data_IF_227020873625
#
_entry.id   IF_227020873625
#
_cell.length_a   1.000
_cell.length_b   1.000
_cell.length_c   1.000
_cell.angle_alpha   90.00
_cell.angle_beta   90.00
_cell.angle_gamma   90.00
#
_symmetry.space_group_name_H-M   'P 1'
#
loop_
_entity.id
_entity.type
_entity.pdbx_description
1 polymer ?
#
# COMPACT_ATOMS: atom_id res chain seq x y z
N UNK A 1 -51.58 -1.58 -21.68
CA UNK A 1 -52.22 -0.05 -21.64
C UNK A 1 -51.11 1.08 -21.21
N UNK A 2 -50.41 2.29 -21.93
CA UNK A 2 -49.16 2.96 -21.99
C UNK A 2 -50.19 4.07 -20.34
N UNK A 3 -49.38 4.91 -19.90
CA UNK A 3 -49.49 5.99 -19.17
C UNK A 3 -48.43 6.54 -19.13
N UNK A 4 -47.98 7.79 -20.15
CA UNK A 4 -47.03 9.10 -20.37
C UNK A 4 -47.74 9.60 -19.15
N UNK A 5 -46.97 10.50 -17.76
CA UNK A 5 -47.03 11.56 -17.53
C UNK A 5 -46.01 12.24 -17.07
N UNK A 6 -46.04 13.57 -17.77
CA UNK A 6 -44.77 14.21 -17.81
C UNK A 6 -44.23 14.92 -16.75
N UNK A 7 -43.00 15.22 -16.79
CA UNK A 7 -41.99 16.05 -15.56
C UNK A 7 -42.65 17.67 -15.37
N UNK A 8 -43.19 18.13 -14.37
CA UNK A 8 -43.36 19.05 -14.17
C UNK A 8 -44.25 19.49 -12.56
N UNK A 9 -43.48 19.04 -11.84
CA UNK A 9 -43.31 19.14 -9.79
C UNK A 9 -42.36 19.43 -9.05
N UNK A 10 -40.96 19.33 -9.60
CA UNK A 10 -39.76 19.25 -8.69
C UNK A 10 -38.86 20.60 -8.82
N UNK A 11 -39.52 21.42 -9.17
CA UNK A 11 -38.29 22.63 -9.49
C UNK A 11 -38.38 24.03 -8.32
N UNK A 12 -39.62 23.68 -7.49
CA UNK A 12 -40.06 25.00 -6.09
C UNK A 12 -39.23 24.48 -4.59
N UNK A 13 -38.22 24.06 -4.33
CA UNK A 13 -38.00 23.28 -3.16
C UNK A 13 -36.35 23.57 -2.72
N UNK A 14 -35.68 24.19 -3.65
CA UNK A 14 -34.08 24.68 -3.89
C UNK A 14 -33.76 25.98 -4.46
N UNK A 15 -34.56 26.98 -4.41
CA UNK A 15 -34.31 28.37 -5.06
C UNK A 15 -32.61 28.73 -5.70
N UNK A 16 -32.76 27.85 -6.74
CA UNK A 16 -31.95 28.17 -7.84
C UNK A 16 -32.26 29.05 -9.30
N UNK A 17 -31.74 30.01 -9.40
CA UNK A 17 -32.00 31.10 -10.57
C UNK A 17 -31.70 29.75 -11.85
N UNK A 18 -32.82 29.63 -12.84
CA UNK A 18 -32.15 29.20 -13.75
C UNK A 18 -31.43 30.11 -15.03
N UNK A 19 -31.41 31.46 -14.74
CA UNK A 19 -30.84 32.18 -15.24
C UNK A 19 -29.42 32.20 -14.90
N UNK A 20 -28.47 31.96 -13.79
CA UNK A 20 -27.54 31.83 -13.44
C UNK A 20 -26.70 30.57 -14.24
N UNK A 21 -27.40 29.92 -14.47
CA UNK A 21 -26.54 28.43 -14.89
C UNK A 21 -26.21 28.78 -16.80
N UNK A 22 -27.05 29.84 -17.45
CA UNK A 22 -26.87 29.68 -18.72
C UNK A 22 -25.74 30.88 -18.95
N UNK A 23 -24.85 31.31 -17.83
CA UNK A 23 -23.90 32.37 -18.04
C UNK A 23 -22.94 31.54 -17.93
N UNK A 24 -22.76 30.43 -17.60
CA UNK A 24 -21.38 29.65 -17.28
C UNK A 24 -20.69 28.74 -18.60
N UNK A 25 -22.04 28.67 -20.05
CA UNK A 25 -21.58 28.16 -21.10
C UNK A 25 -21.53 28.86 -21.90
N UNK A 26 -20.75 29.93 -21.98
CA UNK A 26 -20.25 31.22 -22.87
C UNK A 26 -18.72 31.74 -22.77
N UNK A 27 -18.03 30.54 -21.92
CA UNK A 27 -16.64 30.90 -22.00
C UNK A 27 -15.78 29.74 -23.15
N UNK A 28 -15.64 30.73 -24.10
CA UNK A 28 -14.97 30.21 -25.28
C UNK A 28 -13.31 30.13 -25.23
N UNK A 29 -12.92 29.01 -25.98
CA UNK A 29 -11.41 28.53 -25.12
C UNK A 29 -10.29 29.30 -25.98
N UNK A 30 -10.00 29.71 -24.93
CA UNK A 30 -8.56 30.41 -24.89
C UNK A 30 -8.81 31.26 -23.44
N UNK A 31 -8.19 30.23 -22.67
CA UNK A 31 -7.26 30.94 -21.44
C UNK A 31 -5.77 31.15 -21.85
N UNK A 32 -5.58 32.11 -21.41
CA UNK A 32 -4.09 32.26 -21.39
C UNK A 32 -3.16 31.14 -20.19
N UNK A 33 -2.66 30.59 -20.17
CA UNK A 33 -2.08 29.77 -19.85
C UNK A 33 -1.53 30.72 -18.14
N UNK A 34 -2.40 30.13 -16.86
CA UNK A 34 -1.87 31.15 -15.74
C UNK A 34 -0.47 31.06 -15.52
N UNK A 35 -0.06 32.08 -15.29
CA UNK A 35 0.89 32.49 -14.84
C UNK A 35 1.33 32.43 -13.42
N UNK A 36 0.86 30.63 -13.04
CA UNK A 36 0.98 29.90 -11.69
C UNK A 36 2.24 30.42 -11.13
N UNK A 37 2.20 31.61 -10.32
CA UNK A 37 3.59 31.64 -9.64
C UNK A 37 4.19 30.24 -8.93
N UNK A 38 5.08 29.59 -9.08
CA UNK A 38 5.76 28.81 -8.01
C UNK A 38 5.26 28.81 -6.44
N UNK A 39 5.13 28.10 -6.03
CA UNK A 39 4.50 28.17 -4.09
C UNK A 39 5.41 29.15 -3.76
N UNK A 40 5.56 29.76 -2.54
CA UNK A 40 6.79 30.67 -2.42
C UNK A 40 8.13 29.93 -1.84
N UNK A 41 8.97 30.19 -2.05
CA UNK A 41 10.14 29.67 -1.22
C UNK A 41 10.05 30.76 -0.15
N UNK A 42 10.61 30.44 1.25
CA UNK A 42 10.32 31.27 2.09
C UNK A 42 11.25 32.36 2.49
N UNK A 43 10.66 33.32 2.67
CA UNK A 43 10.78 35.29 2.32
C UNK A 43 12.19 35.17 2.00
N UNK A 44 12.78 35.71 0.82
CA UNK A 44 13.57 36.71 0.25
C UNK A 44 13.34 37.67 0.42
N UNK A 45 14.23 39.10 1.05
CA UNK A 45 14.23 40.55 1.20
C UNK A 45 15.00 40.68 -0.02
N UNK A 46 13.64 41.82 -1.07
CA UNK A 46 14.20 42.56 -2.03
C UNK A 46 16.21 42.77 -2.11
N UNK A 47 16.30 42.15 -3.35
CA UNK A 47 17.47 42.65 -4.17
C UNK A 47 17.00 42.88 -5.47
N UNK A 48 17.23 43.60 -6.28
CA UNK A 48 16.95 44.02 -7.30
C UNK A 48 17.40 42.98 -8.06
N UNK A 49 16.22 42.71 -8.69
CA UNK A 49 16.54 41.33 -10.16
C UNK A 49 16.99 41.99 -11.49
N UNK A 50 18.38 41.28 -12.46
CA UNK A 50 18.84 41.50 -13.45
C UNK A 50 17.63 40.87 -14.57
N UNK A 51 17.73 42.20 -15.73
CA UNK A 51 17.02 41.94 -16.58
C UNK A 51 16.75 40.56 -17.04
N UNK A 52 15.77 39.89 -17.85
CA UNK A 52 16.31 38.60 -18.35
C UNK A 52 16.89 38.77 -19.40
N UNK A 53 17.63 37.65 -19.86
CA UNK A 53 18.88 37.85 -21.06
C UNK A 53 17.87 37.58 -22.18
N UNK A 54 18.74 38.63 -23.68
CA UNK A 54 18.16 37.89 -24.62
C UNK A 54 17.80 36.63 -25.30
N UNK A 55 18.29 35.58 -25.01
CA UNK A 55 18.35 34.08 -25.50
C UNK A 55 17.18 33.29 -24.87
N UNK A 56 15.91 32.94 -24.53
CA UNK A 56 15.28 32.51 -24.37
C UNK A 56 15.59 30.90 -24.66
N UNK A 57 15.49 29.32 -23.86
CA UNK A 57 15.14 28.56 -24.28
C UNK A 57 14.17 28.57 -25.03
N UNK A 58 14.85 27.15 -26.16
CA UNK A 58 13.91 26.80 -27.37
C UNK A 58 12.35 26.23 -27.12
N UNK A 59 11.49 26.20 -27.74
CA UNK A 59 10.36 26.44 -27.06
C UNK A 59 9.21 25.08 -26.58
N UNK A 60 10.02 23.99 -26.94
CA UNK A 60 9.86 22.56 -26.59
C UNK A 60 9.95 22.17 -25.39
N UNK A 61 10.28 23.17 -24.35
CA UNK A 61 10.79 23.44 -22.51
C UNK A 61 9.47 22.87 -22.03
N UNK A 62 8.68 21.81 -21.09
CA UNK A 62 7.75 22.27 -20.31
C UNK A 62 8.30 23.01 -19.35
N UNK A 63 7.09 23.84 -18.80
CA UNK A 63 7.22 24.64 -17.21
C UNK A 63 8.14 24.23 -16.18
N UNK A 64 8.99 24.11 -15.58
CA UNK A 64 9.81 23.83 -14.65
C UNK A 64 11.00 24.51 -14.29
N UNK A 65 11.62 24.27 -13.08
CA UNK A 65 12.72 24.76 -12.64
C UNK A 65 14.11 24.16 -13.29
N UNK A 66 14.97 24.83 -14.00
CA UNK A 66 15.95 24.79 -14.55
C UNK A 66 17.09 25.26 -14.32
N UNK A 67 18.34 24.87 -14.79
CA UNK A 67 20.06 25.61 -14.00
C UNK A 67 19.40 26.80 -14.71
N UNK A 68 20.30 28.25 -13.99
CA UNK A 68 19.98 28.94 -14.24
C UNK A 68 20.92 28.77 -15.30
N UNK A 69 20.39 29.79 -16.55
CA UNK A 69 21.25 30.27 -17.80
C UNK A 69 22.27 31.59 -17.67
N UNK A 70 22.12 32.22 -16.44
CA UNK A 70 22.83 33.22 -15.95
C UNK A 70 23.97 33.07 -14.56
N UNK A 71 23.76 32.54 -13.90
CA UNK A 71 24.34 32.40 -13.00
C UNK A 71 24.31 30.97 -12.32
N UNK A 72 25.12 30.75 -12.61
CA UNK A 72 26.00 29.70 -12.30
C UNK A 72 25.62 28.72 -10.69
N UNK A 73 25.12 27.29 -10.68
CA UNK A 73 25.30 27.03 -9.48
C UNK A 73 23.37 27.39 -8.85
N UNK A 74 22.58 28.36 -9.51
CA UNK A 74 21.40 28.42 -9.35
C UNK A 74 20.27 27.90 -10.49
N UNK A 75 18.92 27.70 -9.72
CA UNK A 75 17.72 27.31 -10.45
C UNK A 75 16.67 28.25 -11.14
N UNK A 76 16.71 28.75 -12.01
CA UNK A 76 15.21 29.72 -11.96
C UNK A 76 14.24 29.09 -12.72
N UNK A 77 13.18 29.50 -12.20
CA UNK A 77 11.95 29.04 -13.05
C UNK A 77 11.53 29.41 -14.61
N UNK A 78 10.98 28.74 -15.49
CA UNK A 78 10.76 28.71 -16.74
C UNK A 78 9.18 28.08 -16.67
N UNK A 79 8.28 29.13 -17.38
CA UNK A 79 7.25 29.34 -17.32
C UNK A 79 6.40 28.15 -18.57
N UNK A 80 7.45 27.83 -19.52
CA UNK A 80 6.87 26.68 -20.59
C UNK A 80 7.11 27.57 -21.74
N UNK A 81 7.09 29.44 -21.79
CA UNK A 81 7.29 30.46 -22.20
C UNK A 81 8.45 30.92 -22.49
N UNK A 82 8.62 31.28 -21.43
CA UNK A 82 9.93 32.67 -20.70
C UNK A 82 10.10 31.80 -19.79
N UNK A 83 11.05 32.58 -19.32
CA UNK A 83 12.22 32.49 -17.91
C UNK A 83 11.57 33.71 -17.37
N UNK A 84 11.34 33.38 -15.82
CA UNK A 84 10.92 33.68 -14.99
C UNK A 84 11.43 34.83 -13.83
N UNK A 85 11.30 35.59 -13.24
CA UNK A 85 12.59 36.43 -12.21
C UNK A 85 12.40 35.48 -10.97
N UNK A 86 12.17 34.30 -10.96
CA UNK A 86 11.78 33.62 -9.92
C UNK A 86 13.52 32.57 -9.40
N UNK A 87 14.19 32.60 -8.80
CA UNK A 87 15.78 31.95 -8.81
C UNK A 87 15.56 31.16 -7.25
N UNK A 88 15.75 30.14 -7.14
CA UNK A 88 16.31 29.14 -6.33
C UNK A 88 17.52 28.82 -6.09
N UNK A 89 18.59 29.19 -4.90
CA UNK A 89 19.96 28.99 -4.54
C UNK A 89 19.83 27.70 -3.91
N UNK A 90 20.46 26.72 -4.42
CA UNK A 90 20.84 25.23 -3.90
C UNK A 90 21.63 25.58 -2.17
N UNK A 91 20.76 25.81 -1.21
CA UNK A 91 21.22 26.13 0.22
C UNK A 91 22.29 25.30 0.31
N UNK A 92 23.76 26.42 0.86
CA UNK A 92 25.11 25.64 0.56
C UNK A 92 25.61 24.32 1.26
N UNK A 93 25.84 23.31 0.71
CA UNK A 93 25.91 21.92 1.35
C UNK A 93 27.19 22.38 2.09
N UNK A 94 27.40 22.51 3.35
CA UNK A 94 28.46 23.01 4.30
C UNK A 94 29.27 22.23 3.74
N UNK A 95 30.62 23.17 3.06
CA UNK A 95 31.73 21.95 2.86
C UNK A 95 32.47 21.85 4.22
N UNK A 96 32.82 20.36 4.17
CA UNK A 96 33.72 19.87 5.55
C UNK A 96 35.01 21.05 5.13
N UNK A 97 35.36 21.20 5.97
CA UNK A 97 36.99 21.37 6.29
C UNK A 97 38.02 21.52 5.12
N UNK A 98 38.86 22.46 4.35
CA UNK A 98 39.29 22.24 3.47
C UNK A 98 40.83 21.06 3.74
N UNK A 99 40.99 20.15 3.61
CA UNK A 99 41.85 19.29 4.12
C UNK A 99 41.71 18.00 3.78
N UNK A 100 40.41 16.88 3.92
CA UNK A 100 39.55 15.68 3.84
C UNK A 100 39.61 15.61 2.47
N UNK A 101 40.24 14.50 2.05
CA UNK A 101 39.96 14.05 0.81
C UNK A 101 38.20 13.28 0.47
N UNK A 102 37.60 13.84 -0.86
CA UNK A 102 36.39 13.27 -0.84
C UNK A 102 36.23 11.97 -0.48
N UNK A 103 36.96 10.89 -0.37
CA UNK A 103 36.64 9.59 -0.94
C UNK A 103 36.60 8.77 0.87
N UNK A 104 36.97 9.63 1.78
CA UNK A 104 36.87 9.31 3.39
C UNK A 104 35.57 10.02 3.96
N UNK A 105 35.44 11.10 3.66
CA UNK A 105 34.41 11.49 4.61
C UNK A 105 32.87 10.77 4.12
N UNK A 106 32.65 10.20 3.35
CA UNK A 106 31.22 8.93 3.01
C UNK A 106 31.41 7.64 3.83
N UNK A 107 32.88 6.91 3.91
CA UNK A 107 33.02 5.75 4.67
C UNK A 107 33.18 6.10 6.20
N UNK A 108 33.07 7.36 6.74
CA UNK A 108 33.04 7.51 8.57
C UNK A 108 31.92 8.00 8.88
N UNK A 109 30.46 7.96 8.09
CA UNK A 109 29.52 7.90 8.59
C UNK A 109 28.63 6.75 8.79
N UNK A 110 29.45 5.54 7.86
CA UNK A 110 28.20 4.11 8.36
C UNK A 110 28.82 3.15 9.23
N UNK A 111 29.66 3.70 9.98
CA UNK A 111 30.30 3.15 11.34
C UNK A 111 30.08 3.80 12.45
N UNK A 112 28.87 4.08 12.54
CA UNK A 112 28.46 3.80 14.08
C UNK A 112 28.59 2.10 14.61
N UNK A 113 29.12 2.01 15.28
CA UNK A 113 28.78 0.37 16.22
C UNK A 113 27.73 0.70 16.36
N UNK A 114 26.63 -0.31 16.82
CA UNK A 114 25.21 -0.33 17.56
C UNK A 114 26.40 -0.10 18.91
N UNK A 115 26.15 0.90 19.35
CA UNK A 115 26.01 0.65 21.46
C UNK A 115 26.13 -0.37 21.87
N UNK A 116 26.81 -0.94 22.03
CA UNK A 116 27.05 -1.97 23.19
C UNK A 116 26.26 -2.19 24.15
N UNK A 117 25.17 -1.19 24.68
CA UNK A 117 23.80 -1.16 25.41
C UNK A 117 22.62 -1.31 24.97
N UNK A 118 22.48 -1.58 23.35
CA UNK A 118 21.52 -1.23 22.72
C UNK A 118 20.40 -2.68 23.94
N UNK A 119 19.64 -2.53 24.31
CA UNK A 119 18.64 -3.70 24.91
C UNK A 119 18.00 -5.04 23.88
N UNK A 120 18.18 -5.63 24.05
CA UNK A 120 17.79 -6.66 22.96
C UNK A 120 16.63 -6.49 22.70
N UNK A 121 16.26 -6.04 21.35
CA UNK A 121 15.02 -5.89 20.99
C UNK A 121 14.45 -7.06 20.24
N UNK A 122 13.04 -7.24 20.76
CA UNK A 122 12.63 -7.97 19.36
C UNK A 122 12.32 -8.64 17.93
N UNK A 123 13.23 -9.71 17.29
CA UNK A 123 12.53 -9.28 16.11
C UNK A 123 11.56 -8.22 15.51
N UNK A 124 12.04 -7.72 14.31
CA UNK A 124 11.21 -7.09 13.75
C UNK A 124 9.64 -7.62 13.70
N UNK A 125 9.82 -8.86 12.95
CA UNK A 125 8.56 -9.11 12.97
C UNK A 125 7.49 -9.64 14.18
N UNK A 126 8.30 -9.43 15.81
CA UNK A 126 7.36 -9.32 16.55
C UNK A 126 7.13 -8.36 17.23
N UNK A 127 6.09 -8.29 17.95
CA UNK A 127 5.45 -6.99 18.30
C UNK A 127 5.16 -7.23 19.83
N UNK A 128 4.94 -6.93 20.60
CA UNK A 128 4.46 -7.48 21.79
C UNK A 128 2.80 -7.70 21.93
N UNK A 129 1.81 -6.91 21.56
CA UNK A 129 0.26 -7.56 20.94
C UNK A 129 0.84 -9.21 20.16
N UNK A 130 1.45 -9.64 19.22
CA UNK A 130 2.10 -10.44 18.86
C UNK A 130 2.13 -11.85 19.53
N UNK A 131 3.02 -11.23 20.42
CA UNK A 131 3.72 -12.18 21.26
C UNK A 131 2.93 -12.78 22.69
N UNK A 132 1.84 -11.82 22.61
CA UNK A 132 1.14 -11.99 23.93
C UNK A 132 -0.22 -12.79 23.46
N UNK A 133 -0.58 -12.44 22.11
CA UNK A 133 -1.75 -13.03 21.69
C UNK A 133 -1.24 -14.60 21.61
N UNK A 134 0.09 -14.85 20.90
CA UNK A 134 0.64 -15.96 19.89
C UNK A 134 0.99 -17.50 21.28
N UNK A 135 0.90 -16.78 22.58
CA UNK A 135 1.38 -17.72 23.39
C UNK A 135 -0.27 -18.35 23.78
N UNK A 136 -1.20 -18.21 23.64
CA UNK A 136 -3.01 -18.39 23.72
C UNK A 136 -3.29 -19.26 22.68
N UNK A 137 -2.77 -18.47 21.15
CA UNK A 137 -3.36 -19.25 20.02
C UNK A 137 -2.54 -20.16 19.54
N UNK A 138 -0.87 -20.70 19.92
CA UNK A 138 -0.50 -21.20 19.75
C UNK A 138 -0.59 -22.83 20.81
N UNK A 139 -0.71 -22.39 22.38
CA UNK A 139 -1.48 -23.46 22.73
C UNK A 139 -2.79 -24.19 22.40
N UNK A 140 -3.94 -23.40 21.79
CA UNK A 140 -4.98 -24.25 21.13
C UNK A 140 -4.65 -24.72 19.79
N UNK A 141 -3.87 -24.05 19.17
CA UNK A 141 -3.39 -24.26 17.73
C UNK A 141 -2.68 -26.29 18.34
N UNK A 142 -2.09 -26.20 19.17
CA UNK A 142 -1.23 -27.52 19.57
C UNK A 142 -2.36 -28.36 20.05
N UNK A 143 -3.39 -27.96 20.88
CA UNK A 143 -4.21 -28.95 21.25
C UNK A 143 -5.29 -29.63 20.51
N UNK A 144 -5.45 -28.79 19.21
CA UNK A 144 -6.18 -28.86 17.90
C UNK A 144 -5.46 -30.13 17.53
N UNK A 145 -3.71 -29.67 17.02
CA UNK A 145 -3.30 -30.76 16.63
C UNK A 145 -3.14 -31.96 17.00
N UNK A 146 -3.07 -32.11 18.06
CA UNK A 146 -3.40 -33.31 18.71
C UNK A 146 -4.18 -34.07 18.85
N UNK A 147 -5.74 -33.23 18.84
CA UNK A 147 -7.11 -33.93 18.97
C UNK A 147 -7.77 -34.36 17.61
N UNK A 148 -7.10 -33.04 16.91
CA UNK A 148 -7.66 -33.28 15.55
C UNK A 148 -6.83 -33.06 14.52
N UNK A 149 -5.55 -33.95 13.80
CA UNK A 149 -4.79 -33.87 13.42
C UNK A 149 -4.65 -33.24 11.97
N UNK A 150 -5.83 -34.00 11.11
CA UNK A 150 -6.05 -33.53 9.66
C UNK A 150 -6.69 -32.36 9.26
N UNK A 151 -7.87 -32.29 10.56
CA UNK A 151 -8.62 -30.69 10.16
C UNK A 151 -7.84 -29.55 10.38
N UNK A 152 -6.43 -30.12 11.15
CA UNK A 152 -5.64 -28.54 11.95
C UNK A 152 -4.72 -28.41 10.47
N UNK A 153 -3.91 -29.52 10.18
CA UNK A 153 -3.41 -29.54 9.47
C UNK A 153 -3.84 -28.95 7.61
N UNK A 154 -5.08 -29.70 7.39
CA UNK A 154 -5.82 -28.86 6.68
C UNK A 154 -6.24 -27.29 6.29
N UNK A 155 -6.06 -26.60 7.43
CA UNK A 155 -6.72 -25.17 7.81
C UNK A 155 -5.34 -24.62 7.46
N UNK A 156 -4.12 -25.27 8.03
CA UNK A 156 -3.00 -24.77 7.22
C UNK A 156 -2.57 -24.55 5.90
N UNK A 157 -3.03 -25.78 5.10
CA UNK A 157 -3.45 -25.35 3.42
C UNK A 157 -3.48 -23.89 3.01
N UNK A 158 -4.50 -23.39 3.45
CA UNK A 158 -4.34 -21.92 3.18
C UNK A 158 -3.56 -20.84 2.69
N UNK A 159 -2.34 -21.32 3.98
CA UNK A 159 -1.24 -20.25 3.09
C UNK A 159 -0.70 -20.69 1.80
N UNK A 160 -0.46 -21.69 1.21
CA UNK A 160 0.07 -21.94 -0.11
C UNK A 160 -0.90 -22.21 -0.91
N UNK A 161 -2.27 -21.23 -0.38
CA UNK A 161 -3.37 -21.29 -2.01
C UNK A 161 -3.16 -19.49 -2.26
N UNK A 162 -3.24 -19.43 -1.24
CA UNK A 162 -3.31 -17.36 -0.80
C UNK A 162 -2.47 -16.67 -1.30
N UNK A 163 -0.69 -17.02 -0.61
CA UNK A 163 -0.09 -16.17 -0.39
C UNK A 163 0.73 -16.21 -1.83
N UNK A 164 0.95 -17.16 -3.21
CA UNK A 164 1.20 -17.50 -4.50
C UNK A 164 0.93 -15.69 -4.95
N UNK A 165 -0.61 -15.73 -5.08
CA UNK A 165 -1.03 -14.10 -5.13
C UNK A 165 -0.43 -12.82 -4.71
N UNK A 166 -0.45 -12.91 -3.18
CA UNK A 166 -0.12 -11.90 -3.00
C UNK A 166 1.47 -11.89 -2.93
N UNK A 167 2.13 -12.35 -3.11
CA UNK A 167 3.82 -12.75 -3.93
C UNK A 167 4.10 -11.87 -5.24
N UNK A 168 2.51 -12.63 -5.59
CA UNK A 168 3.15 -11.73 -7.23
C UNK A 168 2.67 -10.37 -6.84
N UNK A 169 1.80 -10.05 -6.11
CA UNK A 169 1.57 -8.39 -6.42
C UNK A 169 2.66 -7.52 -5.39
N UNK A 170 3.16 -8.64 -4.98
CA UNK A 170 4.62 -7.52 -3.85
C UNK A 170 5.54 -7.55 -4.71
N UNK A 171 5.97 -7.93 -5.93
CA UNK A 171 7.12 -8.17 -7.06
C UNK A 171 7.25 -6.60 -7.54
N UNK A 172 6.38 -5.80 -7.16
CA UNK A 172 6.40 -4.36 -8.25
C UNK A 172 7.54 -3.85 -7.71
N UNK A 173 7.35 -3.63 -6.08
CA UNK A 173 8.01 -2.86 -4.82
C UNK A 173 7.90 -4.18 -3.84
N UNK A 174 9.18 -4.75 -3.91
CA UNK A 174 9.01 -6.18 -2.79
C UNK A 174 9.04 -5.80 -1.16
N UNK A 175 8.49 -5.42 -0.50
CA UNK A 175 8.07 -5.23 0.90
C UNK A 175 8.96 -6.34 2.08
N UNK A 176 9.54 -5.40 3.12
CA UNK A 176 10.63 -6.69 3.54
C UNK A 176 9.71 -7.69 4.29
N UNK A 177 10.38 -9.00 4.51
CA UNK A 177 9.70 -9.87 4.54
C UNK A 177 9.51 -9.94 6.25
N UNK A 178 10.33 -9.39 7.59
CA UNK A 178 9.77 -9.26 8.65
C UNK A 178 8.38 -8.25 8.57
N UNK A 179 8.05 -6.99 8.04
CA UNK A 179 6.63 -6.87 7.76
C UNK A 179 5.59 -7.53 7.48
N UNK A 180 5.59 -7.95 6.32
CA UNK A 180 5.32 -9.26 5.86
C UNK A 180 4.97 -10.37 7.15
N UNK A 181 5.51 -11.14 7.82
CA UNK A 181 5.50 -11.58 8.65
C UNK A 181 4.65 -11.62 9.65
N UNK A 182 5.23 -9.95 10.17
CA UNK A 182 4.69 -9.42 11.28
C UNK A 182 3.11 -9.74 10.92
N UNK A 183 2.69 -9.01 9.87
CA UNK A 183 0.84 -8.48 9.43
C UNK A 183 0.37 -9.66 9.14
N UNK A 184 1.20 -10.91 9.16
CA UNK A 184 0.66 -12.27 8.78
C UNK A 184 0.66 -12.80 10.17
N UNK A 185 1.56 -12.87 10.91
CA UNK A 185 1.18 -13.15 12.34
C UNK A 185 0.30 -12.40 13.52
N UNK A 186 0.47 -11.35 12.99
CA UNK A 186 -0.82 -10.59 13.91
C UNK A 186 -2.39 -11.02 13.18
N UNK A 187 -2.34 -10.88 12.18
CA UNK A 187 -3.79 -11.71 11.71
C UNK A 187 -3.93 -12.94 12.30
N UNK A 188 -2.99 -14.07 12.60
CA UNK A 188 -3.33 -15.62 12.60
C UNK A 188 -3.59 -15.30 14.05
N UNK A 189 -2.91 -14.58 15.20
CA UNK A 189 -2.81 -14.77 16.70
C UNK A 189 -3.67 -13.34 16.83
N UNK A 190 -3.13 -12.28 16.46
CA UNK A 190 -3.87 -11.01 17.51
C UNK A 190 -5.39 -11.09 16.85
N UNK A 191 -5.85 -11.02 15.66
CA UNK A 191 -6.74 -11.17 15.30
C UNK A 191 -7.98 -12.26 15.49
N UNK A 192 -7.31 -13.62 15.35
CA UNK A 192 -7.70 -14.67 15.36
C UNK A 192 -7.81 -15.00 16.73
N UNK A 193 -6.95 -14.38 18.15
CA UNK A 193 -7.56 -14.83 19.38
C UNK A 193 -8.70 -13.60 19.73
N UNK A 194 -8.25 -12.31 19.15
CA UNK A 194 -9.61 -11.46 20.04
C UNK A 194 -10.86 -12.26 19.61
N UNK A 195 -10.79 -12.20 18.08
CA UNK A 195 -11.93 -12.61 17.30
C UNK A 195 -12.74 -14.14 17.73
N UNK A 196 -12.02 -14.37 17.96
CA UNK A 196 -12.66 -16.21 18.95
C UNK A 196 -13.03 -15.81 20.12
N UNK A 197 -12.37 -15.05 21.31
CA UNK A 197 -12.60 -14.60 22.99
C UNK A 197 -13.96 -13.84 22.54
N UNK A 198 -14.05 -12.54 21.99
CA UNK A 198 -15.43 -11.60 21.52
C UNK A 198 -16.83 -12.42 20.75
N UNK A 199 -16.86 -12.94 19.94
CA UNK A 199 -17.40 -13.86 18.88
C UNK A 199 -18.08 -14.66 19.75
N UNK A 200 -17.17 -15.55 20.68
CA UNK A 200 -18.14 -16.58 21.59
C UNK A 200 -18.46 -16.34 22.69
N UNK A 201 -17.86 -15.01 23.12
CA UNK A 201 -18.39 -14.74 24.37
C UNK A 201 -20.14 -13.95 23.50
N UNK A 202 -20.10 -12.89 22.59
CA UNK A 202 -21.12 -12.29 22.04
C UNK A 202 -22.48 -13.99 21.74
N UNK A 203 -22.04 -15.16 21.08
CA UNK A 203 -22.80 -16.21 20.61
C UNK A 203 -23.61 -16.73 22.07
N UNK A 204 -22.66 -16.59 23.16
CA UNK A 204 -23.53 -17.26 24.44
C UNK A 204 -24.09 -15.81 25.25
N UNK A 205 -24.09 -14.75 24.73
CA UNK A 205 -25.17 -13.84 25.54
C UNK A 205 -26.04 -13.74 24.69
N UNK A 206 -26.19 -13.83 23.11
CA UNK A 206 -26.70 -13.72 22.32
C UNK A 206 -27.76 -14.86 21.26
N UNK A 207 -26.70 -15.28 20.11
CA UNK A 207 -26.77 -16.22 19.15
C UNK A 207 -25.80 -16.77 18.07
N UNK A 208 -25.27 -17.51 18.22
CA UNK A 208 -24.56 -17.56 16.57
C UNK A 208 -24.96 -17.13 15.72
N UNK A 209 -26.00 -16.45 15.50
CA UNK A 209 -26.33 -15.68 14.15
C UNK A 209 -25.97 -14.23 14.04
N UNK A 210 -26.32 -13.99 15.82
CA UNK A 210 -25.40 -12.27 16.07
C UNK A 210 -23.71 -12.22 15.92
N UNK A 211 -23.70 -13.32 16.32
CA UNK A 211 -22.06 -13.67 16.41
C UNK A 211 -21.58 -13.48 15.37
N UNK A 212 -21.96 -14.48 14.43
CA UNK A 212 -21.42 -14.77 13.00
C UNK A 212 -22.00 -13.45 11.77
N UNK A 213 -23.13 -12.64 11.85
CA UNK A 213 -23.41 -11.67 10.86
C UNK A 213 -23.41 -10.63 11.23
N UNK A 214 -23.14 -9.97 12.48
CA UNK A 214 -22.92 -8.60 13.12
C UNK A 214 -21.79 -8.63 13.59
N UNK A 215 -21.36 -9.40 15.13
CA UNK A 215 -20.05 -8.99 15.89
C UNK A 215 -18.71 -9.54 14.85
N UNK A 216 -18.90 -10.83 14.21
CA UNK A 216 -17.63 -11.39 13.41
C UNK A 216 -17.25 -9.92 12.17
N UNK A 217 -17.97 -10.01 11.43
CA UNK A 217 -17.39 -9.23 10.58
C UNK A 217 -16.38 -7.15 11.24
N UNK A 218 -17.18 -6.72 12.17
CA UNK A 218 -16.78 -5.77 12.70
C UNK A 218 -15.69 -5.91 13.21
N UNK A 219 -15.50 -7.30 14.57
CA UNK A 219 -14.08 -7.36 15.43
C UNK A 219 -13.17 -7.74 14.54
N UNK A 220 -13.72 -8.83 13.19
CA UNK A 220 -12.14 -9.09 12.63
C UNK A 220 -11.93 -8.30 11.51
N UNK A 221 -12.77 -7.58 11.01
CA UNK A 221 -12.07 -6.52 9.95
C UNK A 221 -11.45 -5.25 10.83
N UNK A 222 -11.87 -4.73 11.80
CA UNK A 222 -11.04 -3.55 12.70
C UNK A 222 -9.84 -4.12 13.36
N UNK A 223 -10.03 -5.76 13.70
CA UNK A 223 -8.25 -6.29 13.95
C UNK A 223 -7.03 -6.38 12.98
N UNK A 224 -8.13 -7.03 11.41
CA UNK A 224 -7.30 -6.91 10.63
C UNK A 224 -6.50 -5.37 10.15
N UNK A 225 -7.75 -4.48 10.08
CA UNK A 225 -7.09 -3.24 9.93
C UNK A 225 -6.03 -2.54 11.11
N UNK A 226 -5.85 -2.68 12.04
CA UNK A 226 -5.19 -2.44 12.89
C UNK A 226 -3.18 -2.99 12.86
N UNK A 227 -3.73 -4.20 11.93
CA UNK A 227 -2.16 -4.64 11.41
C UNK A 227 -1.82 -3.60 10.35
N UNK A 228 -2.85 -3.44 9.52
CA UNK A 228 -2.24 -2.20 8.75
C UNK A 228 -2.08 -1.19 8.99
N UNK A 229 -2.92 -0.63 9.93
CA UNK A 229 -2.49 1.21 10.99
C UNK A 229 -1.01 1.04 11.27
N UNK A 230 -0.88 -0.16 11.92
CA UNK A 230 0.71 -0.56 12.48
C UNK A 230 1.75 -0.30 11.14
N UNK A 231 1.50 -0.69 10.03
CA UNK A 231 2.00 -0.63 8.70
C UNK A 231 2.97 0.76 8.60
N UNK A 232 1.47 1.41 8.73
CA UNK A 232 1.78 2.57 8.47
C UNK A 232 2.55 3.67 9.83
N UNK A 233 2.20 3.17 10.91
CA UNK A 233 3.34 4.03 11.97
C UNK A 233 5.17 3.45 11.87
N UNK A 234 4.81 2.09 11.27
CA UNK A 234 6.55 1.78 10.81
C UNK A 234 6.63 2.42 9.56
N UNK A 235 6.22 3.32 8.83
CA UNK A 235 5.98 3.78 7.59
C UNK A 235 6.60 2.63 6.56
N UNK A 236 5.84 1.49 6.56
CA UNK A 236 6.36 0.55 5.49
C UNK A 236 4.84 1.10 4.19
N UNK A 237 3.85 1.56 4.24
CA UNK A 237 3.03 2.19 3.55
C UNK A 237 3.18 3.01 2.92
N UNK A 238 3.41 3.49 1.71
CA UNK A 238 3.47 4.49 1.29
C UNK A 238 2.39 4.83 -0.40
N UNK A 239 1.93 3.31 -0.53
CA UNK A 239 1.09 3.65 -1.45
C UNK A 239 -0.32 2.45 -1.64
N UNK A 240 -0.77 2.56 -2.86
CA UNK A 240 -2.13 1.52 -2.76
C UNK A 240 -2.13 0.21 -2.43
N UNK A 241 -0.90 -0.11 -3.59
CA UNK A 241 -0.20 -1.67 -3.51
C UNK A 241 0.13 -1.89 -2.06
N UNK A 242 1.02 -1.34 -1.48
CA UNK A 242 1.28 -1.63 -0.44
C UNK A 242 0.01 -2.11 1.20
N UNK A 243 -0.52 -1.32 0.84
CA UNK A 243 -2.32 -1.09 1.75
C UNK A 243 -3.04 -2.71 1.14
N UNK A 244 -2.83 -3.11 -0.14
CA UNK A 244 -3.27 -4.16 -0.59
C UNK A 244 -2.49 -5.46 -0.40
N UNK A 245 -0.71 -5.36 -0.38
CA UNK A 245 -0.19 -6.70 0.15
C UNK A 245 -0.46 -6.97 1.53
N UNK A 246 -0.20 -5.85 2.54
CA UNK A 246 0.00 -5.96 4.18
C UNK A 246 -1.28 -6.54 4.64
N UNK A 247 -2.59 -5.72 4.08
CA UNK A 247 -4.31 -6.61 4.02
C UNK A 247 -4.35 -7.83 3.77
N UNK A 248 -3.82 -8.62 3.00
CA UNK A 248 -3.75 -9.56 2.51
C UNK A 248 -2.96 -10.44 3.29
N UNK A 249 -2.10 -10.07 3.86
CA UNK A 249 -1.19 -10.69 4.61
C UNK A 249 -1.93 -11.24 5.62
N UNK A 250 -2.36 -9.98 6.33
CA UNK A 250 -3.47 -9.73 7.80
C UNK A 250 -4.50 -11.05 7.22
N UNK A 251 -5.27 -11.32 6.41
CA UNK A 251 -6.35 -11.35 5.80
C UNK A 251 -6.02 -13.53 5.57
N UNK A 252 -4.52 -13.39 5.64
CA UNK A 252 -4.35 -15.04 5.20
C UNK A 252 -3.75 -15.53 6.44
N UNK A 253 -3.10 -14.85 7.30
CA UNK A 253 -2.96 -15.27 8.79
C UNK A 253 -4.40 -15.22 8.96
N UNK A 254 -4.89 -14.07 9.50
CA UNK A 254 -6.69 -15.36 10.15
C UNK A 254 -7.20 -16.17 9.39
N UNK A 255 -7.19 -16.18 7.81
CA UNK A 255 -8.00 -17.04 7.44
C UNK A 255 -7.38 -18.95 7.74
N UNK A 256 -6.08 -18.19 7.93
CA UNK A 256 -5.53 -20.23 8.08
C UNK A 256 -5.87 -20.38 9.16
N UNK A 257 -5.85 -19.41 10.26
CA UNK A 257 -6.25 -19.84 11.60
C UNK A 257 -7.71 -20.24 11.78
N UNK A 258 -8.97 -19.64 11.60
CA UNK A 258 -9.99 -19.53 11.60
C UNK A 258 -10.73 -20.85 10.69
N UNK A 259 -9.72 -21.27 9.51
CA UNK A 259 -10.55 -22.37 8.81
C UNK A 259 -9.86 -23.53 10.04
N UNK A 260 -8.45 -23.53 10.52
CA UNK A 260 -8.45 -24.97 11.84
C UNK A 260 -9.77 -24.80 12.47
N UNK A 261 -10.54 -23.82 12.76
CA UNK A 261 -11.65 -23.67 13.62
C UNK A 261 -12.28 -24.50 12.93
N UNK A 262 -13.19 -24.02 11.70
CA UNK A 262 -14.20 -24.69 10.89
C UNK A 262 -14.10 -26.10 10.49
N UNK A 263 -12.71 -26.39 10.29
CA UNK A 263 -12.40 -27.53 9.76
C UNK A 263 -12.31 -28.46 11.37
N UNK A 264 -11.74 -28.67 11.94
CA UNK A 264 -12.17 -28.75 13.35
C UNK A 264 -13.85 -29.22 13.61
N UNK A 265 -14.85 -28.41 13.61
CA UNK A 265 -15.71 -27.95 13.88
C UNK A 265 -16.75 -29.30 12.75
N UNK A 266 -16.39 -28.88 11.41
CA UNK A 266 -16.52 -29.83 10.09
C UNK A 266 -16.40 -31.34 10.54
N UNK A 267 -15.36 -31.60 11.38
CA UNK A 267 -14.98 -32.98 11.32
C UNK A 267 -15.89 -33.77 12.30
N UNK A 268 -16.08 -32.88 13.32
CA UNK A 268 -17.13 -33.11 14.44
C UNK A 268 -18.64 -33.57 13.89
N UNK A 269 -18.64 -32.96 12.60
CA UNK A 269 -20.56 -33.03 11.68
C UNK A 269 -20.19 -34.08 10.64
N UNK A 270 -19.04 -34.64 10.46
CA UNK A 270 -18.78 -35.74 9.24
C UNK A 270 -19.23 -35.00 8.25
N UNK A 271 -18.76 -33.60 7.87
CA UNK A 271 -18.94 -32.29 6.85
C UNK A 271 -17.39 -31.92 6.21
N UNK A 272 -16.57 -32.83 6.90
CA UNK A 272 -14.91 -32.13 6.75
C UNK A 272 -14.45 -32.32 5.43
N UNK A 273 -14.72 -32.79 4.66
CA UNK A 273 -14.69 -32.86 2.86
C UNK A 273 -15.56 -31.82 1.81
N UNK A 274 -16.39 -31.62 2.84
CA UNK A 274 -17.57 -30.19 1.88
C UNK A 274 -16.82 -28.77 2.29
N UNK A 275 -16.77 -28.91 3.42
CA UNK A 275 -16.10 -27.58 4.00
C UNK A 275 -14.79 -27.50 3.93
N UNK A 276 -13.87 -28.76 3.78
CA UNK A 276 -12.63 -28.28 2.68
C UNK A 276 -12.83 -27.81 1.51
N UNK A 277 -13.26 -28.33 0.36
CA UNK A 277 -13.02 -28.02 -0.65
C UNK A 277 -14.11 -26.62 -0.83
N UNK A 278 -15.30 -25.88 -0.08
CA UNK A 278 -15.63 -24.85 -0.16
C UNK A 278 -14.77 -23.46 0.19
N UNK A 279 -14.53 -24.08 1.14
CA UNK A 279 -13.00 -22.79 1.99
C UNK A 279 -12.22 -22.67 1.56
N UNK A 280 -11.19 -23.92 0.92
CA UNK A 280 -10.14 -24.28 0.32
C UNK A 280 -9.92 -23.69 -1.16
N UNK A 281 -10.93 -24.36 -2.10
CA UNK A 281 -11.25 -23.83 -3.43
C UNK A 281 -12.45 -23.30 -4.36
N UNK A 282 -13.59 -22.96 -3.26
CA UNK A 282 -14.56 -22.36 -3.69
C UNK A 282 -14.58 -20.54 -3.01
N UNK A 283 -13.67 -20.28 -2.30
CA UNK A 283 -13.90 -19.12 -1.36
C UNK A 283 -12.51 -18.46 -0.70
N UNK A 284 -11.49 -19.05 -0.94
CA UNK A 284 -9.93 -18.68 -0.24
C UNK A 284 -9.63 -17.50 -0.23
N UNK A 285 -9.89 -16.84 -1.00
CA UNK A 285 -9.88 -15.45 -0.94
C UNK A 285 -11.23 -14.18 -0.19
N UNK A 286 -11.92 -14.77 0.22
CA UNK A 286 -13.23 -14.16 0.67
C UNK A 286 -12.37 -13.07 2.11
N UNK A 287 -11.74 -13.47 2.72
CA UNK A 287 -11.17 -12.49 3.68
C UNK A 287 -9.76 -11.45 3.28
N UNK A 288 -9.04 -12.06 2.19
CA UNK A 288 -8.31 -11.08 1.62
C UNK A 288 -9.13 -10.17 0.89
N UNK A 289 -10.40 -10.81 0.11
CA UNK A 289 -10.96 -9.66 -0.72
C UNK A 289 -12.22 -8.60 0.54
N UNK A 290 -12.42 -9.31 1.70
CA UNK A 290 -13.12 -7.94 2.52
C UNK A 290 -11.93 -7.30 2.57
N UNK A 291 -10.64 -7.96 3.61
CA UNK A 291 -9.46 -6.41 3.87
C UNK A 291 -9.40 -5.54 3.08
N UNK A 292 -9.37 -5.76 1.64
CA UNK A 292 -8.74 -5.74 0.66
C UNK A 292 -8.71 -4.04 0.30
N UNK A 293 -10.47 -4.08 1.07
CA UNK A 293 -10.78 -2.37 1.20
C UNK A 293 -10.34 -1.32 1.93
N UNK A 294 -10.34 -2.06 3.24
CA UNK A 294 -9.66 -1.34 3.91
C UNK A 294 -7.83 -0.97 3.69
N UNK A 295 -7.27 -1.85 3.23
CA UNK A 295 -5.78 -1.67 2.87
C UNK A 295 -5.74 -0.78 1.22
N UNK A 296 -6.38 -0.76 0.97
CA UNK A 296 -6.92 0.43 -0.37
C UNK A 296 -7.20 1.52 0.41
N UNK A 297 -7.77 1.61 1.06
CA UNK A 297 -8.61 3.09 1.86
C UNK A 297 -7.51 3.65 2.25
N UNK A 298 -6.64 2.95 3.55
CA UNK A 298 -5.56 3.24 4.05
C UNK A 298 -4.82 3.57 3.05
N UNK A 299 -4.03 2.50 2.07
CA UNK A 299 -3.09 3.26 1.27
C UNK A 299 -3.35 4.63 0.42
N UNK A 300 -4.89 5.08 0.08
CA UNK A 300 -4.95 6.11 -0.56
C UNK A 300 -4.91 6.62 0.30
N UNK A 301 -5.39 7.16 1.61
CA UNK A 301 -4.79 8.05 3.08
C UNK A 301 -3.50 8.68 3.10
N UNK A 302 -2.51 7.68 3.47
CA UNK A 302 -1.57 7.61 2.79
C UNK A 302 -0.92 8.52 1.73
N UNK A 303 -1.14 7.39 0.68
CA UNK A 303 -1.04 8.10 -0.65
C UNK A 303 -1.53 9.67 -0.31
N UNK A 304 -2.57 10.12 -0.65
CA UNK A 304 -2.71 11.75 -0.31
C UNK A 304 -2.32 12.28 0.57
N UNK A 305 -1.93 11.75 1.23
CA UNK A 305 -1.29 12.64 3.42
C UNK A 305 -2.57 13.12 3.53
N UNK A 306 -3.46 12.44 3.80
CA UNK A 306 -4.81 12.66 4.40
C UNK A 306 -4.43 12.15 6.16
N UNK A 307 -5.37 12.41 6.64
CA UNK A 307 -5.58 11.92 8.05
C UNK A 307 -6.29 10.44 7.87
N UNK A 308 -6.17 9.55 8.75
CA UNK A 308 -6.23 7.87 8.77
C UNK A 308 -7.76 7.64 8.76
N UNK A 309 -8.45 8.50 9.45
CA UNK A 309 -9.74 8.57 9.59
C UNK A 309 -10.22 9.15 8.48
N UNK A 310 -10.07 9.38 7.32
CA UNK A 310 -10.51 9.41 5.68
C UNK A 310 -10.86 7.94 5.11
N UNK A 311 -10.19 6.87 5.99
CA UNK A 311 -9.75 5.82 5.85
C UNK A 311 -11.19 5.06 5.82
N UNK A 312 -11.92 5.62 6.96
CA UNK A 312 -13.12 4.52 7.59
C UNK A 312 -13.94 4.13 6.61
N UNK A 313 -14.14 4.47 5.26
CA UNK A 313 -15.00 3.65 4.14
C UNK A 313 -14.70 2.53 4.15
N UNK A 314 -13.33 2.46 3.63
CA UNK A 314 -12.64 1.40 3.58
C UNK A 314 -13.07 0.24 4.62
N UNK A 315 -12.91 0.46 5.79
CA UNK A 315 -13.16 -0.47 6.71
C UNK A 315 -14.42 -0.75 6.86
N UNK A 316 -15.56 0.20 6.89
CA UNK A 316 -16.75 0.20 6.51
C UNK A 316 -17.50 -0.72 5.11
N UNK A 317 -16.95 -1.00 4.35
CA UNK A 317 -17.11 -1.41 2.96
C UNK A 317 -16.31 -2.89 3.60
N UNK A 318 -15.20 -3.17 4.09
CA UNK A 318 -15.14 -4.17 4.46
C UNK A 318 -15.84 -5.41 5.10
N UNK A 319 -16.20 -4.61 6.23
CA UNK A 319 -17.20 -4.98 7.16
C UNK A 319 -18.90 -5.53 6.56
N UNK A 320 -18.71 -4.63 5.77
CA UNK A 320 -20.60 -4.69 5.49
C UNK A 320 -20.26 -6.01 4.09
N UNK A 321 -19.19 -6.06 3.49
CA UNK A 321 -18.81 -7.13 2.24
C UNK A 321 -18.94 -8.13 3.38
N UNK A 322 -18.33 -8.68 4.56
CA UNK A 322 -17.96 -9.70 5.30
C UNK A 322 -19.58 -10.29 5.87
N UNK A 323 -20.32 -9.35 6.36
CA UNK A 323 -21.52 -9.23 7.11
C UNK A 323 -22.20 -9.76 5.57
N UNK A 324 -22.55 -9.34 4.63
CA UNK A 324 -23.48 -9.41 3.70
C UNK A 324 -23.15 -11.14 3.13
N UNK A 325 -21.48 -11.60 3.33
CA UNK A 325 -21.29 -13.30 2.89
C UNK A 325 -21.30 -14.06 4.17
N UNK A 326 -21.63 -13.54 5.60
CA UNK A 326 -22.43 -14.59 6.61
C UNK A 326 -23.06 -14.63 6.60
N UNK A 327 -24.04 -13.67 6.25
CA UNK A 327 -25.55 -13.29 6.51
C UNK A 327 -26.18 -13.95 4.96
N UNK A 328 -25.79 -14.54 4.34
CA UNK A 328 -25.92 -15.41 2.77
C UNK A 328 -26.11 -16.62 3.42
N UNK A 329 -24.96 -17.13 3.85
CA UNK A 329 -25.08 -18.54 4.53
C UNK A 329 -26.06 -19.15 5.54
N UNK A 330 -26.61 -17.87 6.42
CA UNK A 330 -27.39 -17.80 7.42
C UNK A 330 -28.50 -18.23 6.81
N UNK A 331 -28.77 -17.60 5.92
CA UNK A 331 -30.70 -17.27 5.04
C UNK A 331 -30.33 -18.60 4.42
N UNK A 332 -29.23 -19.43 4.00
CA UNK A 332 -29.80 -20.76 2.53
C UNK A 332 -30.43 -21.74 3.00
N UNK A 333 -31.10 -21.67 4.19
CA UNK A 333 -31.69 -22.80 4.87
C UNK A 333 -32.76 -22.83 4.35
N UNK A 334 -33.92 -22.01 3.40
CA UNK A 334 -35.00 -22.56 2.40
C UNK A 334 -34.76 -22.20 1.16
N UNK A 335 -35.46 -22.95 0.21
CA UNK A 335 -35.59 -22.20 -1.36
C UNK A 335 -35.05 -20.74 -1.63
N UNK A 336 -36.03 -20.02 -1.46
CA UNK A 336 -35.99 -18.77 -1.22
C UNK A 336 -34.75 -18.06 -0.83
N UNK A 337 -34.20 -18.43 0.23
CA UNK A 337 -32.48 -18.20 1.09
C UNK A 337 -31.59 -18.74 -0.16
N UNK A 338 -31.61 -19.67 -0.16
CA UNK A 338 -30.75 -20.37 -1.59
C UNK A 338 -30.12 -19.67 -2.91
N UNK A 339 -31.64 -19.34 -3.82
CA UNK A 339 -31.71 -18.11 -4.07
C UNK A 339 -30.98 -16.97 -3.60
N UNK A 340 -31.48 -16.47 -2.69
CA UNK A 340 -30.46 -15.12 -2.60
C UNK A 340 -28.88 -15.31 -1.70
N UNK A 341 -28.73 -16.85 -1.42
CA UNK A 341 -27.53 -17.07 -1.05
C UNK A 341 -27.02 -16.73 -2.89
N UNK A 342 -27.67 -18.04 -3.51
CA UNK A 342 -26.96 -17.88 -4.63
C UNK A 342 -26.55 -16.40 -5.85
N UNK A 343 -27.33 -15.64 -5.59
CA UNK A 343 -27.44 -14.41 -5.66
C UNK A 343 -26.07 -13.22 -4.96
N UNK A 344 -25.70 -13.54 -4.23
CA UNK A 344 -24.76 -12.98 -3.15
C UNK A 344 -23.02 -13.72 -3.71
N UNK A 345 -23.17 -14.98 -3.99
CA UNK A 345 -22.53 -15.81 -4.21
C UNK A 345 -21.67 -15.06 -5.21
N UNK A 346 -22.70 -15.67 -6.26
CA UNK A 346 -22.81 -14.61 -7.90
C UNK A 346 -21.90 -13.12 -8.01
N UNK A 347 -22.55 -12.28 -6.88
CA UNK A 347 -21.90 -10.87 -6.79
C UNK A 347 -20.60 -10.93 -6.08
N UNK A 348 -20.29 -11.72 -5.43
CA UNK A 348 -18.77 -11.87 -4.58
C UNK A 348 -17.88 -12.68 -6.13
N UNK A 349 -18.26 -13.54 -6.45
CA UNK A 349 -17.20 -13.93 -7.94
C UNK A 349 -17.24 -12.50 -8.73
N UNK A 350 -17.93 -11.89 -9.11
CA UNK A 350 -18.04 -10.81 -9.72
C UNK A 350 -17.02 -9.56 -9.19
N UNK A 351 -17.38 -9.53 -8.01
CA UNK A 351 -16.36 -8.54 -7.29
C UNK A 351 -14.70 -8.68 -6.89
N UNK A 352 -14.76 -10.47 -6.70
CA UNK A 352 -13.73 -10.77 -6.77
C UNK A 352 -12.79 -10.56 -8.20
N UNK A 353 -13.39 -10.81 -9.41
CA UNK A 353 -12.54 -10.53 -10.74
C UNK A 353 -12.73 -9.39 -11.27
N UNK A 354 -14.06 -8.31 -10.63
CA UNK A 354 -13.37 -6.98 -10.75
C UNK A 354 -12.16 -6.10 -9.68
N UNK A 355 -12.22 -6.80 -8.54
CA UNK A 355 -11.03 -6.61 -7.56
C UNK A 355 -9.64 -6.65 -8.55
N UNK A 356 -9.49 -7.76 -8.92
CA UNK A 356 -8.30 -8.60 -8.98
C UNK A 356 -8.15 -7.99 -10.56
N UNK A 357 -9.15 -7.45 -11.37
CA UNK A 357 -8.71 -6.83 -12.52
C UNK A 357 -8.22 -5.45 -12.44
N UNK A 358 -8.64 -4.72 -11.22
CA UNK A 358 -8.79 -3.35 -10.44
C UNK A 358 -6.75 -3.18 -10.39
N UNK A 359 -6.66 -4.30 -9.19
CA UNK A 359 -5.30 -4.76 -8.89
C UNK A 359 -4.31 -4.70 -9.85
N UNK A 360 -4.25 -5.24 -10.97
CA UNK A 360 -3.39 -5.87 -12.50
C UNK A 360 -3.63 -4.34 -12.98
N UNK A 361 -4.44 -3.04 -13.47
CA UNK A 361 -4.32 -2.20 -13.67
C UNK A 361 -3.40 -1.30 -12.98
N UNK A 362 -3.85 -1.16 -11.83
CA UNK A 362 -3.41 -0.42 -10.92
C UNK A 362 -1.93 -0.47 -10.99
N UNK A 363 -1.54 -1.98 -10.31
CA UNK A 363 -0.10 -2.60 -10.82
C UNK A 363 0.90 -2.27 -11.99
N UNK A 364 0.05 -2.36 -12.98
CA UNK A 364 0.23 -1.58 -14.74
C UNK A 364 0.46 -0.40 -14.51
N UNK A 365 -0.33 0.36 -14.10
CA UNK A 365 0.28 1.84 -14.22
C UNK A 365 1.22 2.26 -12.98
N UNK A 366 1.49 1.62 -12.11
CA UNK A 366 2.33 1.95 -11.02
C UNK A 366 3.97 1.66 -12.30
N UNK A 367 4.03 0.44 -12.45
CA UNK A 367 5.21 -0.20 -13.37
C UNK A 367 5.31 0.96 -14.79
N UNK A 368 4.18 1.15 -15.08
CA UNK A 368 4.92 2.83 -16.21
C UNK A 368 5.48 3.81 -15.80
N UNK A 369 4.94 4.18 -14.58
CA UNK A 369 5.12 5.22 -13.72
C UNK A 369 6.52 5.39 -13.49
N UNK A 370 7.15 3.83 -12.64
CA UNK A 370 8.42 4.30 -12.28
C UNK A 370 9.04 4.01 -13.35
N UNK A 371 9.12 3.49 -14.37
CA UNK A 371 9.72 3.43 -16.02
C UNK A 371 9.95 4.69 -16.48
N UNK A 372 8.86 5.78 -16.51
CA UNK A 372 8.63 7.02 -16.86
C UNK A 372 9.39 7.75 -15.62
N UNK A 373 9.60 7.75 -14.64
CA UNK A 373 10.65 7.95 -13.47
C UNK A 373 11.78 7.90 -13.24
N UNK A 374 12.32 6.65 -14.32
CA UNK A 374 13.90 6.30 -14.30
C UNK A 374 15.00 7.45 -14.52
N UNK A 375 14.55 8.26 -15.28
CA UNK A 375 15.57 9.10 -16.03
C UNK A 375 16.35 10.36 -14.65
N UNK A 376 14.93 10.53 -13.89
CA UNK A 376 14.53 11.93 -12.62
C UNK A 376 15.37 10.89 -11.78
N UNK A 377 15.64 9.80 -11.28
CA UNK A 377 15.87 9.15 -10.30
C UNK A 377 17.49 8.79 -10.29
N UNK A 378 17.62 8.52 -11.72
CA UNK A 378 18.61 8.17 -12.04
C UNK A 378 20.02 9.35 -11.95
N UNK A 379 19.23 10.73 -12.12
CA UNK A 379 20.29 12.00 -12.32
C UNK A 379 20.32 12.32 -10.55
N UNK A 380 18.65 12.12 -10.10
CA UNK A 380 18.62 12.80 -8.70
C UNK A 380 19.82 12.18 -7.64
N UNK A 381 19.91 10.78 -7.84
CA UNK A 381 20.61 9.99 -6.89
C UNK A 381 21.77 9.15 -7.02
N UNK A 382 22.14 9.44 -8.40
CA UNK A 382 23.67 9.20 -8.86
C UNK A 382 23.66 7.95 -9.53
N UNK A 383 22.52 7.09 -10.06
CA UNK A 383 22.56 5.83 -10.49
C UNK A 383 22.33 5.71 -11.96
N UNK A 384 23.00 4.94 -12.09
CA UNK A 384 23.60 4.51 -13.81
C UNK A 384 21.82 4.73 -14.36
N UNK A 385 21.53 4.82 -15.79
CA UNK A 385 20.34 4.96 -16.25
C UNK A 385 19.49 3.66 -16.12
N UNK A 386 20.86 3.19 -17.19
CA UNK A 386 20.49 1.57 -17.62
C UNK A 386 20.08 0.54 -16.34
N UNK A 387 20.55 0.74 -15.04
CA UNK A 387 20.64 -0.30 -14.11
C UNK A 387 19.54 0.70 -13.16
N UNK A 388 19.50 1.99 -12.99
CA UNK A 388 17.72 2.03 -12.38
C UNK A 388 16.55 1.56 -13.28
N UNK A 389 16.84 1.52 -14.98
CA UNK A 389 15.99 1.20 -15.73
C UNK A 389 15.17 -0.36 -15.48
N UNK A 390 16.72 -1.36 -15.07
CA UNK A 390 16.19 -2.34 -15.08
C UNK A 390 16.13 -2.99 -13.33
N UNK A 391 16.23 -1.92 -12.67
CA UNK A 391 15.84 -2.17 -11.20
C UNK A 391 14.55 -1.51 -10.96
N UNK A 392 14.09 -0.86 -11.78
CA UNK A 392 12.76 0.07 -11.48
C UNK A 392 11.53 -1.24 -12.28
N UNK A 393 12.37 -1.78 -13.33
CA UNK A 393 11.28 -3.14 -14.49
C UNK A 393 11.57 -4.46 -13.47
N UNK A 394 10.17 -4.72 -13.22
CA UNK A 394 9.93 -5.51 -12.43
C UNK A 394 10.52 -7.19 -12.91
N UNK A 395 9.83 -7.15 -14.59
CA UNK A 395 10.09 -8.38 -15.01
C UNK A 395 12.05 -8.41 -15.05
N UNK A 396 12.61 -7.31 -16.25
CA UNK A 396 13.64 -7.69 -16.01
C UNK A 396 14.93 -7.47 -14.80
N UNK A 397 14.02 -7.36 -13.69
CA UNK A 397 14.99 -7.25 -12.36
C UNK A 397 14.86 -8.51 -11.97
N UNK A 398 14.20 -9.41 -12.27
CA UNK A 398 13.51 -10.95 -12.02
C UNK A 398 14.56 -11.43 -13.19
N UNK A 399 14.57 -11.57 -13.55
CA UNK A 399 15.09 -12.37 -15.32
C UNK A 399 17.07 -11.57 -15.00
N UNK A 400 17.24 -11.11 -14.47
CA UNK A 400 18.85 -10.78 -13.66
C UNK A 400 18.54 -11.36 -12.38
N UNK A 401 17.82 -10.95 -11.47
CA UNK A 401 17.93 -11.90 -9.74
C UNK A 401 18.37 -13.71 -9.74
N UNK A 402 17.38 -14.22 -11.37
CA UNK A 402 17.63 -15.11 -11.02
C UNK A 402 19.00 -15.95 -11.85
N UNK A 403 19.67 -15.16 -12.59
CA UNK A 403 20.68 -15.42 -13.06
C UNK A 403 21.94 -14.63 -12.04
N UNK A 404 21.56 -14.62 -11.32
CA UNK A 404 22.56 -14.04 -9.80
C UNK A 404 23.18 -15.73 -9.06
N UNK A 405 24.51 -15.87 -9.11
CA UNK A 405 24.89 -17.18 -8.23
C UNK A 405 24.55 -17.31 -6.82
N UNK A 406 24.42 -16.35 -6.57
CA UNK A 406 24.16 -17.02 -4.67
C UNK A 406 23.07 -15.84 -3.44
N UNK A 407 22.53 -16.34 -2.72
CA UNK A 407 21.40 -15.95 -1.88
C UNK A 407 21.60 -14.22 -1.15
N UNK A 408 23.66 -13.90 -1.28
CA UNK A 408 23.97 -12.53 -0.80
C UNK A 408 24.13 -11.64 -1.96
N UNK A 409 24.10 -11.49 -3.89
CA UNK A 409 24.08 -11.30 -4.05
C UNK A 409 22.15 -10.85 -4.80
N UNK A 410 21.46 -11.45 -4.70
CA UNK A 410 19.95 -11.29 -5.06
C UNK A 410 19.72 -10.75 -3.51
N UNK A 411 19.67 -10.88 -2.62
CA UNK A 411 19.12 -9.91 -1.92
C UNK A 411 19.85 -8.29 -1.45
N UNK A 412 21.10 -8.25 -1.77
CA UNK A 412 21.45 -6.79 -2.78
C UNK A 412 20.78 -6.21 -3.34
N UNK A 413 20.54 -6.56 -4.62
CA UNK A 413 19.37 -6.66 -6.19
C UNK A 413 18.33 -6.31 -5.33
N UNK A 414 17.88 -7.62 -4.39
CA UNK A 414 16.46 -6.98 -3.85
C UNK A 414 16.49 -5.77 -3.02
N UNK A 415 17.54 -5.55 -2.15
CA UNK A 415 17.42 -3.95 -1.25
C UNK A 415 17.67 -2.99 -2.07
N UNK A 416 18.63 -2.99 -3.16
CA UNK A 416 18.85 -1.83 -4.46
C UNK A 416 17.57 -0.96 -4.52
N UNK A 417 17.07 -2.26 -5.42
CA UNK A 417 15.49 -2.28 -5.93
C UNK A 417 14.34 -1.88 -5.29
N UNK A 418 14.18 -2.24 -3.78
CA UNK A 418 13.31 -1.65 -2.76
C UNK A 418 13.46 -0.13 -2.70
N UNK A 419 14.95 0.25 -1.95
CA UNK A 419 15.32 1.44 -2.10
C UNK A 419 15.01 2.56 -3.26
N UNK A 420 15.26 1.95 -4.27
CA UNK A 420 15.03 2.60 -5.59
C UNK A 420 13.68 3.01 -5.94
N UNK A 421 12.89 1.75 -5.78
CA UNK A 421 11.00 2.18 -6.05
C UNK A 421 10.26 3.08 -4.90
N UNK A 422 11.03 2.73 -3.66
CA UNK A 422 10.50 3.85 -3.08
C UNK A 422 10.57 5.08 -2.64
N UNK A 423 11.97 5.23 -3.33
CA UNK A 423 12.90 6.63 -3.24
C UNK A 423 11.67 7.22 -5.14
N UNK A 424 11.64 6.50 -5.71
CA UNK A 424 10.57 6.57 -7.03
C UNK A 424 8.97 6.96 -6.56
N UNK A 425 8.47 6.33 -5.62
CA UNK A 425 6.97 5.92 -4.52
C UNK A 425 7.18 7.94 -4.17
N UNK A 426 8.00 8.45 -3.68
CA UNK A 426 7.98 9.48 -2.76
C UNK A 426 7.94 10.83 -4.35
N UNK A 427 9.09 10.65 -5.44
CA UNK A 427 8.78 11.41 -6.20
C UNK A 427 8.10 11.85 -7.01
N UNK A 428 6.95 10.63 -7.38
CA UNK A 428 5.14 10.97 -7.84
C UNK A 428 4.65 11.56 -7.23
N UNK A 429 4.63 11.74 -5.89
CA UNK A 429 4.04 12.57 -5.04
C UNK A 429 3.61 13.93 -4.83
N UNK A 430 4.70 14.38 -4.98
CA UNK A 430 4.39 16.35 -4.91
C UNK A 430 6.19 16.50 -5.27
N UNK A 431 7.21 16.12 -5.88
CA UNK A 431 8.24 16.14 -6.01
C UNK A 431 8.97 16.39 -4.92
N UNK A 432 8.80 16.66 -4.12
CA UNK A 432 9.74 16.90 -2.65
C UNK A 432 9.49 15.63 -1.26
N UNK A 433 10.02 15.17 -1.43
CA UNK A 433 10.72 14.03 -0.76
C UNK A 433 10.26 14.39 0.93
N UNK A 434 10.18 13.31 1.97
CA UNK A 434 10.14 13.70 3.16
C UNK A 434 12.09 13.61 4.11
N UNK A 435 12.64 14.38 3.90
CA UNK A 435 13.98 14.59 4.21
C UNK A 435 14.35 13.23 5.13
N UNK A 436 13.83 12.47 6.41
CA UNK A 436 14.52 11.58 6.87
C UNK A 436 14.18 10.32 6.37
N UNK A 437 12.87 10.25 5.92
CA UNK A 437 12.77 9.06 4.58
C UNK A 437 13.48 8.86 3.85
N UNK A 438 13.93 9.94 2.89
CA UNK A 438 14.65 10.26 1.86
C UNK A 438 16.24 9.58 2.09
N UNK A 439 17.45 10.39 3.69
CA UNK A 439 17.86 10.02 3.96
C UNK A 439 18.21 8.48 4.12
N UNK A 440 17.10 8.21 4.82
CA UNK A 440 16.92 6.09 5.29
C UNK A 440 17.15 5.36 3.96
N UNK A 441 16.65 6.31 2.89
CA UNK A 441 16.56 5.25 1.56
C UNK A 441 17.68 5.17 0.95
N UNK A 442 18.34 6.51 0.74
CA UNK A 442 19.23 7.21 0.21
C UNK A 442 20.17 6.19 0.92
N UNK A 443 20.48 6.24 1.95
CA UNK A 443 21.68 5.48 2.83
C UNK A 443 21.58 3.68 2.37
N UNK A 444 20.50 3.62 2.71
CA UNK A 444 20.32 1.81 2.24
C UNK A 444 20.48 1.37 0.67
N UNK A 445 20.57 2.48 -0.01
CA UNK A 445 20.73 2.25 -1.45
C UNK A 445 22.12 2.23 -1.89
N UNK A 446 23.09 3.06 -0.89
CA UNK A 446 24.57 3.22 -0.86
C UNK A 446 25.06 1.93 -0.48
N UNK A 447 24.69 1.47 1.09
CA UNK A 447 25.00 0.22 1.87
C UNK A 447 24.58 -1.19 0.72
N UNK A 448 23.83 -0.91 0.05
CA UNK A 448 23.25 -2.12 -1.08
C UNK A 448 24.23 -2.23 -2.19
N UNK A 449 25.02 -1.41 -2.90
CA UNK A 449 25.73 -1.06 -3.89
C UNK A 449 27.50 -1.06 -3.39
N UNK A 450 27.79 -0.67 -2.01
CA UNK A 450 29.10 -0.70 -1.68
C UNK A 450 29.76 -1.68 -1.34
N UNK A 451 28.55 -2.85 -0.77
CA UNK A 451 28.99 -4.19 -0.65
C UNK A 451 28.79 -5.27 -1.46
N UNK A 452 28.87 -4.82 -2.84
CA UNK A 452 28.82 -4.96 -4.15
C UNK A 452 29.69 -5.51 -5.15
N UNK A 453 30.70 -3.96 -4.27
CA UNK A 453 32.06 -3.76 -5.28
C UNK A 453 32.91 -4.26 -4.70
N UNK A 454 33.02 -4.96 -3.39
CA UNK A 454 33.78 -5.52 -2.89
C UNK A 454 33.99 -7.40 -2.88
N UNK A 455 33.54 -7.64 -3.48
CA UNK A 455 33.12 -8.22 -4.11
C UNK A 455 33.86 -9.46 -5.66
#
# INVERSE_FOLDING_TARGET
MAFYSTPSTFSNQFGIDPLAVAQRSSITKTDPVSNAAPPPPGNFSNLAQPPPPRNPPPPTQSAGWYADPWREGNWRWYSGQQWTAHIDQPQPVRQPPPGGSVGTAFGATVAASPSANAKPRLPSFLSVPVVLAAIPSLGLLIIALFMRPIPTLLGLTTFFIVAPPLLWLDRLEPEPWSSKAHTFLWGAFVAGFISLVVNTTVASFTSETVASVASAPVIEEITKALAIVWMVRRREIDGLIDGLVYAGWAALGFAMIENVSFFFLADEQDMLTEVFIGRAFATPFAHPLFTAWSGLAIGIAVRRRKPLWTATWGLLMAMGLHAAWNGSITIAENETGMVVAGIVLLSFVALFILTTIGVVVLRNRDQKRYNMLAPAIAARYGVPLDRTQMLLNAPTRRDVRRALPNRRAKALLDAEASALTRLAAMLDYDGVPIPDQESRLVSALVAARGSGQST
#
